data_IF_872643724937
#
_entry.id   IF_872643724937
#
_cell.length_a   1.000
_cell.length_b   1.000
_cell.length_c   1.000
_cell.angle_alpha   90.00
_cell.angle_beta   90.00
_cell.angle_gamma   90.00
#
_symmetry.space_group_name_H-M   'P 1'
#
loop_
_entity.id
_entity.type
_entity.pdbx_description
1 polymer ?
#
# COMPACT_ATOMS: atom_id res chain seq x y z
N UNK A 1 -5.72 -33.16 2.18
CA UNK A 1 -5.45 -31.83 2.08
C UNK A 1 -4.40 -32.00 1.17
N UNK A 2 -4.12 -31.27 0.14
CA UNK A 2 -2.48 -31.22 -0.80
C UNK A 2 -2.54 -30.28 -0.52
N UNK A 3 -0.88 -29.66 0.03
CA UNK A 3 -0.62 -28.56 0.75
C UNK A 3 0.09 -28.30 -0.92
N UNK A 4 -0.57 -27.66 -1.55
CA UNK A 4 0.10 -26.85 -2.78
C UNK A 4 1.25 -25.79 -2.69
N UNK A 5 2.47 -26.55 -2.58
CA UNK A 5 3.67 -26.14 -2.44
C UNK A 5 4.16 -25.20 -3.60
N UNK A 6 3.07 -25.32 -4.79
CA UNK A 6 3.60 -24.41 -6.19
C UNK A 6 3.11 -23.21 -6.05
N UNK A 7 2.95 -22.18 -5.69
CA UNK A 7 1.71 -20.73 -5.68
C UNK A 7 3.16 -20.28 -5.46
N UNK A 8 3.91 -20.30 -6.27
CA UNK A 8 5.18 -19.44 -6.31
C UNK A 8 4.50 -17.93 -7.05
N UNK A 9 4.18 -16.97 -6.52
CA UNK A 9 3.94 -15.77 -6.96
C UNK A 9 4.99 -15.59 -7.78
N UNK A 10 4.84 -15.49 -9.16
CA UNK A 10 6.03 -15.07 -10.32
C UNK A 10 5.50 -13.30 -10.36
N UNK A 11 6.50 -12.41 -9.59
CA UNK A 11 6.60 -11.61 -9.20
C UNK A 11 7.11 -10.57 -10.58
N UNK A 12 5.63 -9.63 -11.21
CA UNK A 12 6.10 -8.97 -12.45
C UNK A 12 7.59 -8.16 -12.25
N UNK A 13 7.89 -7.75 -13.27
CA UNK A 13 8.71 -6.50 -13.57
C UNK A 13 8.33 -5.30 -14.00
N UNK A 14 9.09 -4.32 -13.59
CA UNK A 14 8.29 -3.02 -13.86
C UNK A 14 9.22 -2.72 -15.11
N UNK A 15 8.49 -1.59 -15.81
CA UNK A 15 9.46 -1.64 -17.21
C UNK A 15 10.85 -0.72 -16.98
N UNK A 16 11.28 -0.62 -15.74
CA UNK A 16 13.11 -0.23 -14.96
C UNK A 16 13.49 -1.39 -14.87
N UNK A 17 12.58 -3.01 -14.91
CA UNK A 17 13.51 -3.84 -14.30
C UNK A 17 13.24 -4.13 -12.94
N UNK A 18 12.67 -3.58 -12.15
CA UNK A 18 12.56 -3.42 -10.72
C UNK A 18 11.59 -4.91 -10.41
N UNK A 19 12.00 -6.03 -9.91
CA UNK A 19 10.85 -6.93 -9.18
C UNK A 19 10.02 -6.85 -8.54
N UNK A 20 8.67 -6.77 -8.46
CA UNK A 20 7.68 -6.44 -7.64
C UNK A 20 8.27 -7.60 -6.45
N UNK A 21 7.66 -7.19 -5.57
CA UNK A 21 7.97 -7.98 -4.27
C UNK A 21 6.56 -8.11 -3.20
N UNK A 22 5.87 -9.49 -3.26
CA UNK A 22 4.80 -9.36 -2.25
C UNK A 22 5.06 -8.70 -0.73
N UNK A 23 6.44 -8.95 -0.25
CA UNK A 23 6.74 -8.11 0.65
C UNK A 23 8.20 -7.61 0.69
N UNK A 24 8.73 -6.90 1.41
CA UNK A 24 9.49 -5.61 1.58
C UNK A 24 10.64 -6.33 2.38
N UNK A 25 11.74 -6.44 1.64
CA UNK A 25 13.22 -7.16 2.46
C UNK A 25 13.50 -7.16 3.91
N UNK A 26 13.38 -5.50 3.88
CA UNK A 26 13.66 -4.90 5.11
C UNK A 26 12.94 -3.63 4.85
N UNK A 27 13.48 -2.40 5.87
CA UNK A 27 13.49 -1.53 6.05
C UNK A 27 13.70 -0.15 4.87
N UNK A 28 15.13 -0.76 4.84
CA UNK A 28 15.61 -0.37 3.64
C UNK A 28 15.26 0.04 2.49
N UNK A 29 14.80 -1.49 2.13
CA UNK A 29 13.53 -1.81 0.49
C UNK A 29 12.85 -1.19 0.69
N UNK A 30 11.98 -0.81 1.94
CA UNK A 30 10.96 -0.10 1.71
C UNK A 30 11.31 1.32 1.63
N UNK A 31 11.94 1.80 2.33
CA UNK A 31 12.28 2.92 2.91
C UNK A 31 12.73 3.69 0.93
N UNK A 32 13.49 2.92 0.30
CA UNK A 32 14.20 3.32 -1.31
C UNK A 32 12.73 3.00 -1.95
N UNK A 33 11.70 2.44 -1.84
CA UNK A 33 10.54 2.33 -2.62
C UNK A 33 9.78 3.35 -2.30
N UNK A 34 9.79 3.73 -1.07
CA UNK A 34 8.67 4.86 -0.62
C UNK A 34 9.37 6.22 -1.06
N UNK A 35 10.68 6.51 -1.14
CA UNK A 35 11.43 7.71 -1.60
C UNK A 35 10.60 7.88 -2.75
N UNK A 36 10.72 6.70 -3.57
CA UNK A 36 10.72 7.05 -5.20
C UNK A 36 9.11 7.01 -5.94
N UNK A 37 8.37 6.49 -5.13
CA UNK A 37 6.67 7.04 -5.14
C UNK A 37 6.25 8.27 -4.41
N UNK A 38 7.38 8.65 -3.13
CA UNK A 38 6.73 10.68 -2.39
C UNK A 38 7.10 10.95 -3.56
N UNK A 39 8.21 11.01 -4.23
CA UNK A 39 9.40 11.81 -5.39
C UNK A 39 8.26 11.78 -6.22
N UNK A 40 7.70 10.40 -7.00
CA UNK A 40 6.62 10.75 -8.34
C UNK A 40 5.46 11.40 -7.89
N UNK A 41 4.79 11.27 -6.62
CA UNK A 41 4.16 11.78 -5.87
C UNK A 41 3.98 13.20 -5.72
N UNK A 42 5.13 13.68 -6.11
CA UNK A 42 5.03 15.37 -5.81
C UNK A 42 5.00 15.74 -4.24
N UNK A 43 6.22 15.00 -3.63
CA UNK A 43 5.82 14.43 -1.95
C UNK A 43 7.33 15.22 -1.41
N UNK A 44 7.68 15.70 -2.43
CA UNK A 44 9.54 15.75 -2.16
C UNK A 44 9.60 17.15 -0.92
N UNK A 45 8.61 17.82 -0.42
CA UNK A 45 8.28 19.14 0.44
C UNK A 45 8.18 17.92 1.70
N UNK A 46 7.55 16.83 1.57
CA UNK A 46 7.23 16.50 2.59
C UNK A 46 8.71 15.22 3.73
N UNK A 47 8.80 15.35 4.71
CA UNK A 47 9.82 14.92 5.76
C UNK A 47 8.87 13.31 6.49
N UNK A 48 8.98 11.51 5.97
CA UNK A 48 8.71 10.76 5.54
C UNK A 48 9.41 9.87 6.28
N UNK A 49 8.90 9.58 7.31
CA UNK A 49 9.81 8.16 8.06
C UNK A 49 9.13 6.92 7.82
N UNK A 50 9.99 5.52 7.77
CA UNK A 50 9.37 4.74 7.04
C UNK A 50 9.79 3.54 8.51
N UNK A 51 8.66 3.13 8.55
CA UNK A 51 8.61 1.67 9.69
C UNK A 51 7.65 0.45 9.01
N UNK A 52 8.74 -0.58 9.12
CA UNK A 52 8.27 -2.10 8.53
C UNK A 52 8.03 -2.95 9.96
N UNK A 53 7.11 -3.23 10.36
CA UNK A 53 6.75 -3.91 11.57
C UNK A 53 6.67 -5.28 10.83
N UNK A 54 7.08 -5.89 11.97
CA UNK A 54 7.44 -8.02 11.67
C UNK A 54 6.04 -8.21 12.76
N UNK A 55 5.11 -7.97 12.68
CA UNK A 55 3.58 -7.83 13.26
C UNK A 55 2.75 -7.71 12.59
N UNK A 56 1.63 -8.48 13.09
CA UNK A 56 0.30 -8.09 12.51
C UNK A 56 0.29 -6.90 13.25
N UNK A 57 -1.17 -5.89 12.69
CA UNK A 57 -1.38 -4.91 13.45
C UNK A 57 -2.78 -5.68 14.30
N UNK A 58 -3.19 -4.96 15.34
CA UNK A 58 -4.49 -5.52 16.67
C UNK A 58 -5.88 -5.22 15.17
N UNK A 59 -5.94 -4.11 14.66
CA UNK A 59 -7.40 -4.38 13.70
C UNK A 59 -7.22 -4.55 12.61
N UNK A 60 -6.14 -5.67 12.23
CA UNK A 60 -5.39 -6.23 11.25
C UNK A 60 -5.45 -5.32 9.83
N UNK A 61 -5.19 -3.71 10.11
CA UNK A 61 -4.90 -2.97 8.68
C UNK A 61 -3.83 -3.27 8.09
N UNK A 62 -3.28 -3.47 6.68
CA UNK A 62 -2.19 -3.40 6.33
C UNK A 62 -1.10 -2.71 6.13
N UNK A 63 -1.29 -1.39 6.47
CA UNK A 63 -0.45 -0.26 6.81
C UNK A 63 -1.28 1.57 7.63
N UNK A 64 -0.63 2.37 7.96
CA UNK A 64 -1.13 3.04 8.68
C UNK A 64 0.29 4.50 8.48
N UNK A 65 -0.56 5.87 7.96
CA UNK A 65 -0.18 6.63 8.02
C UNK A 65 -0.47 7.55 9.14
N UNK A 66 0.40 8.17 10.15
CA UNK A 66 0.29 9.23 11.28
C UNK A 66 0.87 10.23 10.23
N UNK A 67 0.02 11.30 9.91
CA UNK A 67 0.76 12.27 9.28
C UNK A 67 -0.18 13.63 9.69
N UNK A 68 1.30 15.09 9.58
CA UNK A 68 0.84 16.17 10.13
C UNK A 68 0.83 17.07 8.72
N UNK A 69 -0.24 17.93 8.38
CA UNK A 69 -0.02 18.56 6.59
C UNK A 69 0.49 20.03 7.53
N UNK A 70 0.24 20.38 8.54
CA UNK A 70 0.87 21.99 8.93
C UNK A 70 2.64 21.56 8.62
N UNK A 71 3.01 20.74 9.58
CA UNK A 71 4.68 20.80 8.96
C UNK A 71 5.28 19.42 8.61
N UNK A 72 3.86 19.14 7.73
CA UNK A 72 4.02 17.90 6.31
C UNK A 72 5.21 16.90 6.76
N UNK A 73 4.58 16.33 8.02
CA UNK A 73 5.43 15.28 8.51
C UNK A 73 4.81 14.29 8.43
N UNK A 74 5.54 12.97 8.20
CA UNK A 74 4.61 11.40 8.29
C UNK A 74 5.47 10.37 8.73
N UNK A 75 4.50 9.44 9.33
CA UNK A 75 5.26 8.49 9.71
C UNK A 75 4.13 7.44 8.89
N UNK A 76 4.63 6.12 8.17
CA UNK A 76 4.33 4.91 7.73
C UNK A 76 4.43 4.49 8.01
N UNK A 77 3.35 3.61 9.02
CA UNK A 77 3.94 1.70 9.39
C UNK A 77 3.40 1.19 8.05
N UNK A 78 4.22 -0.01 7.76
CA UNK A 78 3.30 -1.62 7.25
C UNK A 78 3.95 -2.52 7.69
N UNK A 79 2.05 -3.26 8.33
CA UNK A 79 2.46 -4.52 9.35
C UNK A 79 2.64 -5.46 8.47
N UNK A 80 2.94 -6.50 9.05
CA UNK A 80 2.87 -7.88 8.26
C UNK A 80 1.88 -8.10 8.00
N UNK A 81 1.51 -9.24 6.79
CA UNK A 81 0.43 -9.23 6.33
C UNK A 81 -0.57 -10.25 7.08
N UNK A 82 -1.45 -10.37 7.78
CA UNK A 82 -2.60 -11.39 8.12
C UNK A 82 -3.09 -12.63 7.18
N UNK A 83 -2.83 -13.27 7.84
CA UNK A 83 -2.71 -14.91 7.01
C UNK A 83 -4.38 -15.10 6.49
N UNK A 84 -3.98 -15.14 5.16
CA UNK A 84 -5.15 -15.42 4.14
C UNK A 84 -4.92 -16.48 3.02
N UNK A 85 -5.75 -16.99 3.41
CA UNK A 85 -5.63 -18.59 2.24
C UNK A 85 -6.31 -18.25 0.98
N UNK A 86 -6.77 -17.03 0.48
CA UNK A 86 -7.21 -16.87 -0.55
C UNK A 86 -6.49 -15.61 -1.71
N UNK A 87 -6.07 -14.77 -0.83
CA UNK A 87 -5.78 -13.84 -1.30
C UNK A 87 -4.22 -12.86 -0.85
N UNK A 88 -3.63 -12.23 -1.87
CA UNK A 88 -2.41 -12.34 -0.75
C UNK A 88 -2.61 -10.28 -1.19
N UNK A 89 -2.35 -9.14 -0.70
CA UNK A 89 -1.81 -7.98 -0.80
C UNK A 89 -0.44 -7.39 -1.00
N UNK A 90 0.00 -6.70 -2.18
CA UNK A 90 1.13 -6.12 -2.22
C UNK A 90 1.52 -5.35 -1.23
N UNK A 91 2.55 -5.18 -0.36
CA UNK A 91 3.45 -4.24 0.25
C UNK A 91 3.48 -3.02 0.19
N UNK A 92 4.10 -2.89 -1.85
CA UNK A 92 4.24 -1.61 -2.29
C UNK A 92 2.84 -1.03 -2.49
N UNK A 93 1.76 -1.69 -3.20
CA UNK A 93 0.15 -1.14 -3.14
C UNK A 93 -0.06 -0.03 -1.72
N UNK A 94 0.13 -1.17 -0.69
CA UNK A 94 -0.49 -0.42 0.72
C UNK A 94 0.61 0.78 0.84
N UNK A 95 1.47 0.60 0.54
CA UNK A 95 2.47 1.69 1.09
C UNK A 95 2.25 2.78 0.31
N UNK A 96 1.94 2.98 -1.08
CA UNK A 96 1.15 3.58 -1.89
C UNK A 96 -0.15 4.05 -1.38
N UNK A 97 -1.12 3.69 -0.98
CA UNK A 97 -2.03 3.90 -0.59
C UNK A 97 -1.58 5.21 0.64
N UNK A 98 -1.29 4.79 1.46
CA UNK A 98 -0.18 5.14 2.59
C UNK A 98 0.47 6.53 2.27
N UNK A 99 1.01 6.65 1.24
CA UNK A 99 1.63 8.01 0.68
C UNK A 99 0.41 9.14 0.33
N UNK A 100 -0.54 8.59 -0.45
CA UNK A 100 -1.69 9.10 -1.01
C UNK A 100 -2.55 9.80 -0.02
N UNK A 101 -2.75 9.73 1.33
CA UNK A 101 -2.90 10.17 2.53
C UNK A 101 -2.18 11.35 2.72
N UNK A 102 -1.05 12.06 2.55
CA UNK A 102 -0.18 12.96 2.57
C UNK A 102 -0.80 14.00 1.39
N UNK A 103 -1.27 13.41 0.38
CA UNK A 103 -1.70 14.12 -0.78
C UNK A 103 -3.78 14.25 -0.69
N UNK A 104 -4.14 13.55 -0.65
CA UNK A 104 -5.55 13.11 -0.01
C UNK A 104 -5.90 12.95 1.44
N UNK A 105 -6.07 13.91 2.64
CA UNK A 105 -6.30 13.81 3.80
C UNK A 105 -8.02 12.99 3.87
N UNK A 106 -8.06 12.02 4.66
CA UNK A 106 -9.38 11.49 5.14
C UNK A 106 -9.82 11.85 6.68
N UNK A 107 -10.53 13.15 6.86
CA UNK A 107 -10.96 12.89 8.01
C UNK A 107 -12.63 13.14 8.35
N UNK A 108 -12.58 12.67 9.33
CA UNK A 108 -14.36 12.58 9.82
C UNK A 108 -14.06 13.78 10.73
N UNK A 109 -15.82 14.57 9.78
CA UNK A 109 -15.65 16.38 10.08
C UNK A 109 -16.85 15.97 11.81
N UNK A 110 -17.85 14.76 11.71
CA UNK A 110 -18.17 14.49 12.62
C UNK A 110 -18.48 12.66 13.09
N UNK A 111 -19.32 12.10 14.20
CA UNK A 111 -19.93 11.10 14.13
C UNK A 111 -21.03 10.56 12.71
N UNK A 112 -21.45 11.50 12.46
CA UNK A 112 -22.64 11.20 11.65
C UNK A 112 -22.28 10.26 10.55
N UNK A 113 -23.71 9.26 10.16
CA UNK A 113 -23.01 8.32 9.05
C UNK A 113 -22.89 9.28 7.69
N UNK A 114 -23.08 10.30 7.12
CA UNK A 114 -22.80 11.14 6.27
C UNK A 114 -21.21 10.92 5.93
N UNK A 115 -21.20 11.41 7.24
CA UNK A 115 -19.55 11.82 7.46
C UNK A 115 -18.98 10.57 6.80
N UNK A 116 -19.39 9.64 7.91
CA UNK A 116 -18.85 8.37 7.67
C UNK A 116 -19.00 7.42 6.45
N UNK A 117 -20.07 7.54 5.33
CA UNK A 117 -20.12 7.36 4.08
C UNK A 117 -19.50 8.03 3.22
N UNK A 118 -18.82 9.12 3.32
CA UNK A 118 -18.22 9.98 3.18
C UNK A 118 -16.57 9.94 2.36
N UNK A 119 -16.07 9.17 4.30
CA UNK A 119 -14.76 8.90 4.43
C UNK A 119 -14.83 7.80 3.44
N UNK A 120 -15.43 6.75 3.46
CA UNK A 120 -15.58 5.34 2.99
C UNK A 120 -15.36 5.33 1.88
N UNK A 121 -16.36 6.72 0.92
CA UNK A 121 -15.61 6.53 -0.47
C UNK A 121 -14.77 7.51 -0.72
N UNK A 122 -14.01 8.18 -0.09
CA UNK A 122 -12.80 8.59 -0.18
C UNK A 122 -11.70 7.64 -0.05
N UNK A 123 -11.89 6.79 0.79
CA UNK A 123 -10.86 5.64 0.67
C UNK A 123 -10.67 4.79 -0.10
N UNK A 124 -11.90 4.00 -0.73
CA UNK A 124 -12.23 3.59 -1.54
C UNK A 124 -11.21 4.02 -3.01
N UNK A 125 -11.63 6.10 -3.20
CA UNK A 125 -10.59 6.50 -4.31
C UNK A 125 -9.39 6.24 -4.22
N UNK A 126 -8.44 6.06 -3.18
CA UNK A 126 -7.28 6.12 -3.32
C UNK A 126 -6.99 4.58 -2.87
N UNK A 127 -7.82 3.58 -2.37
CA UNK A 127 -7.67 2.40 -2.99
C UNK A 127 -7.35 1.71 -4.03
N UNK A 128 -8.15 2.39 -5.18
CA UNK A 128 -8.62 2.49 -6.70
C UNK A 128 -7.12 3.21 -7.84
N UNK A 129 -7.12 4.12 -6.79
CA UNK A 129 -5.54 5.24 -7.20
C UNK A 129 -4.49 4.24 -7.16
N UNK A 130 -4.15 3.60 -5.57
CA UNK A 130 -3.10 3.46 -5.16
C UNK A 130 -3.05 1.34 -6.70
N UNK A 131 -3.75 1.35 -6.16
CA UNK A 131 -4.34 -0.05 -7.31
C UNK A 131 -3.80 0.31 -8.93
N UNK A 132 -4.09 0.97 -9.09
CA UNK A 132 -3.71 1.79 -10.61
C UNK A 132 -2.11 2.10 -11.25
N UNK A 133 -2.06 2.85 -9.68
CA UNK A 133 -0.75 2.75 -10.29
C UNK A 133 0.88 1.63 -9.99
N UNK A 134 0.34 1.07 -9.30
CA UNK A 134 0.73 0.25 -9.04
C UNK A 134 0.76 -1.14 -10.74
N UNK A 135 -0.57 -1.05 -10.66
CA UNK A 135 -0.45 -1.66 -11.89
C UNK A 135 0.13 -1.61 -13.24
N UNK A 136 -0.25 0.10 -13.09
CA UNK A 136 0.51 0.99 -14.05
C UNK A 136 2.37 0.32 -13.89
N UNK A 137 2.74 0.79 -12.87
CA UNK A 137 4.62 0.34 -12.82
C UNK A 137 4.81 -0.91 -13.16
N UNK A 138 3.97 -2.34 -13.09
CA UNK A 138 4.42 -3.00 -13.50
C UNK A 138 3.54 -3.55 -15.24
N UNK A 139 3.13 -2.77 -15.51
CA UNK A 139 2.36 -3.13 -16.74
C UNK A 139 1.48 -4.23 -16.42
N UNK A 140 0.64 -4.25 -15.60
CA UNK A 140 -0.81 -5.61 -15.16
C UNK A 140 -1.53 -4.89 -15.79
N UNK A 141 -2.52 -5.97 -16.42
CA UNK A 141 -4.08 -5.84 -16.81
C UNK A 141 -4.70 -6.23 -15.24
N UNK A 142 -6.08 -5.71 -14.99
CA UNK A 142 -7.22 -6.25 -14.34
C UNK A 142 -7.05 -7.67 -13.58
N UNK A 143 -6.95 -8.55 -15.19
CA UNK A 143 -7.03 -9.99 -14.98
C UNK A 143 -5.17 -10.19 -14.68
N UNK A 144 -4.52 -9.73 -14.94
CA UNK A 144 -3.24 -10.51 -14.49
C UNK A 144 -3.06 -10.13 -13.04
N UNK A 145 -3.94 -8.97 -12.44
CA UNK A 145 -3.37 -8.06 -10.89
C UNK A 145 -3.96 -9.40 -10.49
N UNK A 146 -5.60 -9.67 -10.62
CA UNK A 146 -6.41 -10.60 -9.79
C UNK A 146 -5.26 -12.00 -9.95
N UNK A 147 -5.28 -11.97 -11.11
CA UNK A 147 -4.60 -14.41 -10.88
C UNK A 147 -3.08 -13.79 -10.08
N UNK A 148 -2.51 -12.07 -9.75
CA UNK A 148 -1.32 -12.42 -8.65
C UNK A 148 -1.82 -12.57 -7.49
N UNK A 149 -2.85 -11.91 -7.12
CA UNK A 149 -3.34 -11.57 -5.72
C UNK A 149 -4.64 -12.80 -4.80
N UNK A 150 -5.07 -13.80 -6.02
CA UNK A 150 -5.86 -14.67 -5.02
C UNK A 150 -5.33 -16.48 -5.42
N UNK A 151 -5.47 -17.17 -4.91
CA UNK A 151 -4.91 -18.32 -4.75
C UNK A 151 -5.85 -19.38 -5.20
#
# INVERSE_FOLDING_TARGET
MKSNINNIVVCPKSLEGEVCKVAFEGWLDMRKCGEKWADALGLSDWTISYVLSDEESEGLELGHNDYDFDSKTSVITIYKQPRNEHFIMFQEETLIHELLHCKFPIEYEDESYEAKVCADLQHQVLNDTARALFMTKYGLSMSDYKRLITF
#
